data_IF_582271386404
#
_entry.id   IF_582271386404
#
_cell.length_a   1.000
_cell.length_b   1.000
_cell.length_c   1.000
_cell.angle_alpha   90.00
_cell.angle_beta   90.00
_cell.angle_gamma   90.00
#
_symmetry.space_group_name_H-M   'P 1'
#
loop_
_entity.id
_entity.type
_entity.pdbx_description
1 polymer ?
#
# COMPACT_ATOMS: atom_id res chain seq x y z
N UNK A 1 9.45 24.62 -23.08
CA UNK A 1 10.39 24.65 -21.74
C UNK A 1 9.72 24.51 -20.54
N UNK A 2 9.06 25.63 -20.04
CA UNK A 2 8.26 25.50 -19.15
C UNK A 2 7.17 24.52 -18.54
N UNK A 3 6.79 23.72 -19.28
CA UNK A 3 6.02 22.49 -19.68
C UNK A 3 6.85 20.93 -18.93
N UNK A 4 7.96 21.08 -19.75
CA UNK A 4 8.56 19.97 -19.43
C UNK A 4 9.17 20.21 -17.92
N UNK A 5 9.77 21.43 -17.35
CA UNK A 5 10.33 21.92 -15.76
C UNK A 5 9.28 21.55 -15.18
N UNK A 6 8.02 22.35 -15.39
CA UNK A 6 6.65 21.34 -14.43
C UNK A 6 6.67 19.97 -14.14
N UNK A 7 6.49 19.25 -15.50
CA UNK A 7 6.52 17.99 -15.51
C UNK A 7 7.45 16.87 -14.40
N UNK A 8 8.50 17.26 -15.04
CA UNK A 8 9.84 16.89 -13.99
C UNK A 8 9.58 17.29 -12.56
N UNK A 9 8.67 18.16 -12.15
CA UNK A 9 9.03 18.65 -10.77
C UNK A 9 7.68 17.93 -10.31
N UNK A 10 6.51 17.80 -11.20
CA UNK A 10 5.61 16.65 -10.21
C UNK A 10 5.98 15.20 -10.89
N UNK A 11 6.42 15.22 -11.42
CA UNK A 11 7.17 13.55 -11.12
C UNK A 11 8.02 12.97 -9.83
N UNK A 12 8.57 14.37 -9.52
CA UNK A 12 9.35 14.05 -8.34
C UNK A 12 8.50 14.29 -6.69
N UNK A 13 7.64 15.07 -7.25
CA UNK A 13 6.24 15.21 -6.18
C UNK A 13 5.77 13.98 -5.82
N UNK A 14 5.55 13.33 -7.02
CA UNK A 14 4.94 11.68 -6.91
C UNK A 14 5.47 10.47 -6.08
N UNK A 15 7.02 10.80 -6.93
CA UNK A 15 7.43 10.22 -6.38
C UNK A 15 8.03 10.01 -4.62
N UNK A 16 7.92 11.24 -4.27
CA UNK A 16 8.46 11.95 -2.33
C UNK A 16 7.30 11.24 -2.25
N UNK A 17 6.30 10.97 -2.41
CA UNK A 17 4.63 10.83 -1.95
C UNK A 17 5.01 9.95 -1.85
N UNK A 18 5.03 8.71 -3.00
CA UNK A 18 4.77 7.18 -3.09
C UNK A 18 5.95 7.00 -1.91
N UNK A 19 7.14 7.41 -1.94
CA UNK A 19 7.95 7.18 -0.73
C UNK A 19 7.84 7.11 0.43
N UNK A 20 6.92 8.27 0.71
CA UNK A 20 6.41 8.65 2.09
C UNK A 20 5.58 7.60 2.50
N UNK A 21 4.43 7.50 1.49
CA UNK A 21 3.27 6.55 1.64
C UNK A 21 3.40 4.82 2.10
N UNK A 22 4.52 4.26 0.95
CA UNK A 22 5.04 3.16 1.57
C UNK A 22 5.83 3.27 3.01
N UNK A 23 6.71 4.30 3.83
CA UNK A 23 7.59 3.99 4.49
C UNK A 23 6.42 4.18 5.52
N UNK A 24 4.76 4.82 5.20
CA UNK A 24 3.55 4.63 6.66
C UNK A 24 3.27 3.69 6.35
N UNK A 25 3.12 2.72 5.88
CA UNK A 25 2.53 1.59 5.29
C UNK A 25 1.04 1.56 4.89
N UNK A 26 1.38 2.16 3.95
CA UNK A 26 -0.11 2.67 2.97
C UNK A 26 -0.22 1.85 1.55
N UNK A 27 -1.48 1.58 1.47
CA UNK A 27 -1.61 0.38 0.41
C UNK A 27 -1.98 1.49 -0.97
N UNK A 28 -2.33 1.13 -2.26
CA UNK A 28 -2.25 1.58 -3.21
C UNK A 28 -3.68 2.31 -3.44
N UNK A 29 -4.28 2.63 -2.85
CA UNK A 29 -5.86 3.17 -2.86
C UNK A 29 -5.74 4.64 -1.96
N UNK A 30 -4.57 4.37 -0.50
CA UNK A 30 -4.26 5.25 0.39
C UNK A 30 -3.14 6.27 -0.56
N UNK A 31 -2.38 5.67 -1.95
CA UNK A 31 -1.56 6.66 -1.80
C UNK A 31 -1.95 7.10 -3.45
N UNK A 32 -2.92 6.58 -3.98
CA UNK A 32 -3.86 7.31 -5.29
C UNK A 32 -4.27 8.70 -4.41
N UNK A 33 -5.10 8.45 -3.42
CA UNK A 33 -5.85 9.30 -2.75
C UNK A 33 -4.85 10.61 -2.32
N UNK A 34 -3.72 10.28 -2.19
CA UNK A 34 -2.47 11.27 -1.64
C UNK A 34 -2.19 11.78 -3.15
N UNK A 35 -2.09 11.54 -3.83
CA UNK A 35 -1.51 11.71 -5.25
C UNK A 35 -2.82 12.61 -5.31
N UNK A 36 -3.89 12.43 -5.72
CA UNK A 36 -5.28 13.33 -5.99
C UNK A 36 -5.22 14.70 -5.45
N UNK A 37 -4.95 14.23 -3.79
CA UNK A 37 -4.90 15.95 -2.67
C UNK A 37 -4.31 16.62 -3.51
N UNK A 38 -2.87 16.07 -4.08
CA UNK A 38 -1.72 17.31 -4.53
C UNK A 38 -2.14 17.41 -6.02
N UNK A 39 -3.28 17.29 -6.60
CA UNK A 39 -3.45 17.16 -7.69
C UNK A 39 -2.53 16.23 -9.01
N UNK A 40 -1.71 14.99 -8.28
CA UNK A 40 -1.08 14.74 -9.11
C UNK A 40 -1.28 13.66 -9.82
N UNK A 41 -0.99 13.07 -10.85
CA UNK A 41 -1.79 11.85 -11.50
C UNK A 41 -1.08 10.81 -10.93
N UNK A 42 -1.47 10.01 -11.13
CA UNK A 42 -0.88 8.45 -10.58
C UNK A 42 -0.01 7.76 -12.16
N UNK A 43 -0.33 8.43 -13.14
CA UNK A 43 0.82 7.96 -14.21
C UNK A 43 1.35 8.35 -14.22
N UNK A 44 2.34 9.11 -13.08
CA UNK A 44 3.53 9.26 -12.61
C UNK A 44 4.42 8.52 -12.16
N UNK A 45 3.93 7.76 -11.76
CA UNK A 45 4.18 6.53 -10.89
C UNK A 45 4.02 4.92 -10.79
N UNK A 46 3.15 5.23 -12.22
CA UNK A 46 2.71 3.40 -12.60
C UNK A 46 3.92 2.57 -13.08
N UNK A 47 5.54 2.61 -12.93
CA UNK A 47 6.26 1.80 -13.26
C UNK A 47 6.79 1.60 -12.08
N UNK A 48 6.93 2.32 -10.67
CA UNK A 48 6.92 2.04 -9.48
C UNK A 48 6.36 1.34 -8.53
N UNK A 49 4.78 1.85 -8.87
CA UNK A 49 3.83 0.71 -8.32
C UNK A 49 3.94 -0.66 -8.67
N UNK A 50 3.60 -0.66 -9.80
CA UNK A 50 4.28 -2.38 -10.21
C UNK A 50 5.67 -3.08 -9.79
N UNK A 51 6.43 -2.04 -9.26
CA UNK A 51 7.43 -2.86 -8.59
C UNK A 51 7.14 -3.36 -7.06
N UNK A 52 6.19 -3.01 -6.75
CA UNK A 52 5.83 -2.60 -4.99
C UNK A 52 5.05 -4.21 -4.82
N UNK A 53 5.82 -4.87 -3.94
CA UNK A 53 5.66 -6.03 -3.69
C UNK A 53 4.56 -6.04 -2.67
N UNK A 54 2.77 -5.58 -2.76
CA UNK A 54 1.35 -5.15 -2.16
C UNK A 54 1.12 -6.07 -0.85
N UNK A 55 1.48 -7.79 -1.84
CA UNK A 55 1.26 -8.52 -0.54
C UNK A 55 2.15 -8.78 0.49
N UNK A 56 3.46 -8.63 0.69
CA UNK A 56 4.61 -8.64 1.63
C UNK A 56 3.78 -7.47 2.44
N UNK A 57 4.00 -6.07 1.52
CA UNK A 57 3.92 -4.96 2.48
C UNK A 57 2.66 -4.60 3.55
N UNK A 58 1.17 -5.53 3.10
CA UNK A 58 0.49 -5.89 3.87
C UNK A 58 0.32 -7.04 5.02
N UNK A 59 1.43 -7.85 4.37
CA UNK A 59 1.79 -8.95 5.69
C UNK A 59 2.57 -8.59 6.64
N UNK A 60 4.12 -7.73 6.43
CA UNK A 60 4.25 -7.38 7.33
C UNK A 60 4.03 -6.54 8.71
N UNK A 61 2.99 -6.04 7.90
CA UNK A 61 1.53 -4.70 8.57
C UNK A 61 0.64 -5.81 9.42
N UNK A 62 0.41 -6.94 9.21
CA UNK A 62 -0.68 -7.85 9.74
C UNK A 62 0.00 -8.28 10.92
N UNK A 63 1.81 -9.11 10.42
CA UNK A 63 2.66 -9.59 11.56
C UNK A 63 2.70 -8.38 12.74
N UNK A 64 3.27 -7.34 12.31
CA UNK A 64 3.48 -6.54 13.01
C UNK A 64 2.26 -5.97 14.23
N UNK A 65 1.33 -5.80 13.96
CA UNK A 65 0.73 -5.87 14.86
C UNK A 65 -0.64 -6.68 15.63
N UNK A 66 -0.38 -7.61 14.46
CA UNK A 66 -1.57 -8.95 15.34
C UNK A 66 -0.48 -10.42 15.28
N UNK A 67 0.15 -10.53 15.27
CA UNK A 67 1.39 -11.70 14.72
C UNK A 67 1.80 -12.85 13.94
N UNK A 68 2.20 -13.43 13.41
CA UNK A 68 2.67 -14.09 12.33
C UNK A 68 1.51 -15.77 12.27
N UNK A 69 0.75 -15.79 13.45
CA UNK A 69 -0.21 -17.31 13.54
C UNK A 69 -1.58 -17.10 12.59
N UNK A 70 -2.11 -17.32 11.50
CA UNK A 70 -3.43 -17.17 10.78
C UNK A 70 -4.60 -17.05 11.74
N UNK A 71 -5.33 -16.04 11.98
CA UNK A 71 -6.68 -16.14 12.93
C UNK A 71 -7.70 -16.73 12.08
N UNK A 72 -7.81 -17.52 13.55
CA UNK A 72 -9.30 -18.90 12.91
C UNK A 72 -10.50 -18.00 13.05
N UNK A 73 -10.32 -17.19 14.64
CA UNK A 73 -11.36 -16.28 15.31
C UNK A 73 -12.35 -15.70 14.45
N UNK A 74 -13.36 -15.71 13.86
CA UNK A 74 -14.13 -14.35 12.95
C UNK A 74 -14.22 -12.72 13.20
N UNK A 75 -14.28 -12.52 14.54
CA UNK A 75 -14.75 -11.29 15.02
C UNK A 75 -12.69 -10.70 14.99
N UNK A 76 -12.09 -11.30 15.22
CA UNK A 76 -10.88 -11.27 15.40
C UNK A 76 -9.93 -11.04 13.71
N UNK A 77 -10.14 -12.13 12.70
CA UNK A 77 -9.74 -11.67 11.62
C UNK A 77 -10.33 -10.76 10.72
N UNK A 78 -11.53 -10.37 10.83
CA UNK A 78 -12.57 -9.32 10.41
C UNK A 78 -11.56 -7.46 11.07
N UNK A 79 -11.12 -7.93 12.38
CA UNK A 79 -10.07 -6.83 12.69
C UNK A 79 -8.93 -6.63 12.57
N UNK A 80 -8.43 -7.86 11.12
CA UNK A 80 -7.29 -7.57 10.71
C UNK A 80 -7.42 -7.58 9.39
N UNK A 81 -8.82 -7.57 8.59
CA UNK A 81 -9.46 -7.08 7.32
C UNK A 81 -9.61 -5.73 7.35
N UNK A 82 -10.56 -5.63 8.52
CA UNK A 82 -10.56 -3.76 8.64
C UNK A 82 -8.93 -2.70 8.87
N UNK A 83 -8.13 -3.28 9.70
CA UNK A 83 -7.26 -2.51 9.51
C UNK A 83 -6.47 -2.57 8.17
N UNK A 84 -6.21 -3.47 7.47
CA UNK A 84 -5.61 -3.15 6.17
C UNK A 84 -6.52 -2.74 5.19
N UNK A 85 -7.56 -2.57 5.48
CA UNK A 85 -8.39 -1.98 4.64
C UNK A 85 -7.98 -0.20 4.58
N UNK A 86 -8.33 0.02 6.02
CA UNK A 86 -7.86 1.01 6.34
C UNK A 86 -6.71 1.92 6.30
N UNK A 87 -5.91 0.52 6.08
CA UNK A 87 -4.50 1.47 5.25
C UNK A 87 -4.42 1.43 3.76
N UNK A 88 -5.62 1.04 2.95
CA UNK A 88 -5.72 1.49 1.57
C UNK A 88 -5.64 -0.28 0.88
N UNK A 89 -5.35 -1.24 1.53
CA UNK A 89 -4.91 -2.19 0.63
C UNK A 89 -6.08 -2.84 -0.23
N UNK A 90 -6.20 -3.85 -1.45
CA UNK A 90 -7.10 -3.77 -1.76
C UNK A 90 -7.57 -5.44 -1.38
N UNK A 91 -8.88 -6.09 -1.29
CA UNK A 91 -9.55 -7.07 -0.41
C UNK A 91 -8.68 -8.59 -1.30
N UNK A 92 -8.23 -8.50 -2.51
CA UNK A 92 -7.61 -10.09 -2.50
C UNK A 92 -6.25 -9.69 -2.14
N UNK A 93 -5.25 -8.58 -1.80
CA UNK A 93 -4.27 -9.11 -0.93
C UNK A 93 -4.91 -8.80 0.38
N UNK A 94 -5.79 -8.41 1.04
CA UNK A 94 -6.10 -8.29 2.35
C UNK A 94 -6.18 -9.74 2.81
N UNK A 95 -7.01 -10.62 2.46
CA UNK A 95 -7.24 -12.04 1.88
C UNK A 95 -5.87 -12.71 2.35
N UNK A 96 -5.43 -12.31 1.10
CA UNK A 96 -3.89 -13.84 0.71
C UNK A 96 -3.22 -13.13 2.12
N UNK A 97 -3.02 -11.91 2.82
CA UNK A 97 -2.23 -11.55 3.66
C UNK A 97 -2.65 -12.36 5.23
N UNK A 98 -3.60 -12.52 5.34
CA UNK A 98 -4.03 -12.73 6.59
C UNK A 98 -4.32 -13.90 6.59
N UNK A 99 -3.89 -14.71 5.47
CA UNK A 99 -4.41 -16.17 5.44
C UNK A 99 -2.77 -16.87 5.18
N UNK A 100 -1.75 -15.99 4.80
CA UNK A 100 -0.35 -16.40 4.92
C UNK A 100 0.31 -17.07 5.97
N UNK A 101 0.64 -18.58 6.20
CA UNK A 101 1.50 -19.30 7.35
C UNK A 101 3.12 -18.88 6.87
N UNK A 102 3.65 -18.51 8.13
CA UNK A 102 4.89 -18.95 8.10
C UNK A 102 5.79 -19.61 7.03
N UNK A 103 5.14 -20.85 6.48
CA UNK A 103 5.87 -21.74 6.23
C UNK A 103 6.43 -21.76 4.24
N UNK A 104 5.93 -20.52 3.65
CA UNK A 104 5.73 -20.20 2.70
C UNK A 104 7.52 -19.45 2.02
N UNK A 105 8.63 -20.24 2.88
CA UNK A 105 9.89 -19.69 2.24
C UNK A 105 9.99 -20.66 1.46
#
# INVERSE_FOLDING_TARGET
ELAQQNYQSDQRVAELTLASQLRKGKGLQRIKQALKAKQLDTELITEELSEVDWLDQAYQLKIKKFGIEVETDPKLKARQIRFLQYRGFDMGIIMKAIARTSDEE
#
